data_IF_341531918422
#
_entry.id   IF_341531918422
#
_cell.length_a   1.000
_cell.length_b   1.000
_cell.length_c   1.000
_cell.angle_alpha   90.00
_cell.angle_beta   90.00
_cell.angle_gamma   90.00
#
_symmetry.space_group_name_H-M   'P 1'
#
loop_
_entity.id
_entity.type
_entity.pdbx_description
1 polymer ?
#
# COMPACT_ATOMS: atom_id res chain seq x y z
N UNK A 1 -57.71 45.21 -4.13
CA UNK A 1 -56.22 44.44 -4.25
C UNK A 1 -55.81 44.26 -2.79
N UNK A 2 -55.33 43.07 -2.61
CA UNK A 2 -54.33 42.96 -1.58
C UNK A 2 -53.46 42.36 -1.44
N UNK A 3 -52.36 42.82 -1.80
CA UNK A 3 -50.66 42.40 -1.51
C UNK A 3 -50.33 41.33 -0.68
N UNK A 4 -50.41 40.28 -1.42
CA UNK A 4 -49.38 39.13 -0.32
C UNK A 4 -48.36 39.45 0.55
N UNK A 5 -48.24 39.86 1.20
CA UNK A 5 -47.03 40.06 2.13
C UNK A 5 -46.49 38.57 2.85
N UNK A 6 -47.43 38.17 2.99
CA UNK A 6 -46.98 37.04 3.52
C UNK A 6 -46.11 35.85 3.25
N UNK A 7 -45.74 35.36 1.79
CA UNK A 7 -45.12 34.86 1.39
C UNK A 7 -43.14 35.26 0.85
N UNK A 8 -42.93 36.54 1.30
CA UNK A 8 -41.43 36.66 1.13
C UNK A 8 -40.70 36.72 2.76
N UNK A 9 -41.58 37.00 3.42
CA UNK A 9 -41.34 36.53 4.86
C UNK A 9 -41.05 35.22 5.00
N UNK A 10 -41.77 34.45 4.61
CA UNK A 10 -41.49 32.99 4.78
C UNK A 10 -40.00 32.20 3.97
N UNK A 11 -40.31 32.96 2.77
CA UNK A 11 -38.75 32.21 1.72
C UNK A 11 -37.34 33.09 2.39
N UNK A 12 -37.56 34.01 2.94
CA UNK A 12 -36.39 34.87 4.09
C UNK A 12 -35.88 33.81 5.19
N UNK A 13 -37.41 33.62 5.71
CA UNK A 13 -36.78 32.56 7.03
C UNK A 13 -36.51 31.19 6.98
N UNK A 14 -36.70 30.94 5.78
CA UNK A 14 -36.07 29.55 5.13
C UNK A 14 -34.85 29.48 4.62
N UNK A 15 -34.40 30.70 4.12
CA UNK A 15 -33.26 30.98 3.67
C UNK A 15 -31.71 31.19 4.39
N UNK A 16 -32.40 31.98 5.31
CA UNK A 16 -31.77 32.48 6.63
C UNK A 16 -31.17 30.98 7.59
N UNK A 17 -32.08 29.95 7.63
CA UNK A 17 -32.28 28.47 8.03
C UNK A 17 -31.19 28.06 7.48
N UNK A 18 -31.29 28.12 6.28
CA UNK A 18 -30.10 26.78 5.16
C UNK A 18 -28.95 27.54 5.72
N UNK A 19 -28.23 28.89 5.45
CA UNK A 19 -27.25 29.46 5.75
C UNK A 19 -27.06 28.88 7.26
N UNK A 20 -27.87 29.59 7.86
CA UNK A 20 -27.20 28.71 9.80
C UNK A 20 -26.62 27.16 9.55
N UNK A 21 -27.46 27.01 9.08
CA UNK A 21 -27.08 24.99 9.15
C UNK A 21 -26.01 24.46 8.06
N UNK A 22 -25.62 25.60 7.38
CA UNK A 22 -23.65 25.38 6.03
C UNK A 22 -22.63 26.03 7.25
N UNK A 23 -23.11 27.18 7.94
CA UNK A 23 -22.13 27.62 8.93
C UNK A 23 -22.31 26.84 9.81
N UNK A 24 -22.72 25.98 10.53
CA UNK A 24 -22.48 25.19 11.63
C UNK A 24 -21.23 23.99 10.95
N UNK A 25 -22.48 23.68 10.18
CA UNK A 25 -21.83 22.41 9.14
C UNK A 25 -19.88 22.49 9.16
N UNK A 26 -19.77 23.53 8.24
CA UNK A 26 -18.51 23.91 7.80
C UNK A 26 -17.40 24.06 9.43
N UNK A 27 -18.14 24.77 11.23
CA UNK A 27 -17.45 24.55 12.05
C UNK A 27 -16.73 23.42 12.59
N UNK A 28 -17.97 22.36 12.29
CA UNK A 28 -17.77 21.18 12.97
C UNK A 28 -16.53 19.92 12.67
N UNK A 29 -16.11 20.63 10.84
CA UNK A 29 -15.33 19.94 9.53
C UNK A 29 -13.82 20.83 9.99
N UNK A 30 -13.82 21.86 10.62
CA UNK A 30 -12.61 22.62 10.64
C UNK A 30 -12.04 22.40 12.34
N UNK A 31 -12.47 21.69 13.50
CA UNK A 31 -12.45 21.89 14.58
C UNK A 31 -11.96 20.88 15.21
N UNK A 32 -11.24 19.56 14.31
CA UNK A 32 -10.70 18.47 14.83
C UNK A 32 -9.22 17.59 13.88
N UNK A 33 -8.98 18.39 14.25
CA UNK A 33 -7.03 17.65 14.16
C UNK A 33 -6.27 19.11 14.43
N UNK A 34 -6.02 18.86 16.09
CA UNK A 34 -5.07 20.18 16.37
C UNK A 34 -4.42 18.92 17.59
N UNK A 35 -3.48 17.83 17.02
CA UNK A 35 -3.12 17.16 17.78
C UNK A 35 -1.41 17.60 17.87
N UNK A 36 -1.27 18.29 19.40
CA UNK A 36 0.03 18.55 20.00
C UNK A 36 1.25 17.17 20.18
N UNK A 37 1.99 17.29 19.26
CA UNK A 37 3.08 15.98 19.90
C UNK A 37 4.10 17.10 20.71
N UNK A 38 4.58 16.40 21.79
CA UNK A 38 5.87 16.38 22.07
C UNK A 38 6.68 16.72 21.05
N UNK A 39 8.05 17.23 21.35
CA UNK A 39 9.15 16.72 20.23
C UNK A 39 9.59 15.55 21.04
N UNK A 40 10.13 14.27 20.41
CA UNK A 40 11.16 13.36 20.25
C UNK A 40 12.13 13.27 20.97
N UNK A 41 12.56 12.71 22.10
CA UNK A 41 14.41 12.88 22.42
C UNK A 41 15.67 11.94 21.67
N UNK A 42 15.31 11.16 20.48
CA UNK A 42 15.87 10.38 20.14
C UNK A 42 16.67 11.22 19.01
N UNK A 43 17.05 12.73 19.13
CA UNK A 43 18.56 12.90 17.76
C UNK A 43 19.32 12.90 18.81
N UNK A 44 19.93 12.12 18.67
CA UNK A 44 21.30 11.69 19.45
C UNK A 44 22.12 10.13 18.98
N UNK A 45 22.86 10.37 17.46
CA UNK A 45 24.33 9.37 17.32
C UNK A 45 25.30 9.79 15.88
N UNK A 46 25.97 10.65 16.06
CA UNK A 46 27.14 10.19 15.84
C UNK A 46 27.85 9.52 14.44
N UNK A 47 28.62 10.66 14.11
CA UNK A 47 29.38 10.46 13.13
C UNK A 47 30.44 9.31 12.97
N UNK A 48 30.71 8.17 12.05
CA UNK A 48 31.87 7.81 11.54
C UNK A 48 32.42 7.77 10.30
N UNK A 49 33.27 8.26 9.68
CA UNK A 49 33.90 8.24 8.63
C UNK A 49 35.28 7.89 8.63
N UNK A 50 35.24 7.07 8.30
CA UNK A 50 36.93 5.75 7.37
C UNK A 50 36.36 5.41 6.12
N UNK A 51 36.75 5.29 4.85
CA UNK A 51 38.26 6.27 4.87
C UNK A 51 39.35 6.02 2.76
N UNK A 52 40.03 6.47 2.85
CA UNK A 52 40.41 6.53 1.60
C UNK A 52 41.71 5.34 1.28
N UNK A 53 41.91 5.29 0.09
CA UNK A 53 42.21 6.04 -1.19
C UNK A 53 42.05 5.06 -2.21
N UNK A 54 41.19 5.48 -3.65
CA UNK A 54 42.31 5.81 -5.19
C UNK A 54 42.36 4.38 -5.99
N UNK A 55 41.71 4.71 -7.28
CA UNK A 55 42.12 4.08 -8.82
C UNK A 55 42.39 3.20 -9.61
N UNK A 56 42.16 3.54 -10.53
CA UNK A 56 42.08 2.34 -12.26
C UNK A 56 41.45 1.12 -12.10
N UNK A 57 41.07 0.48 -13.36
CA UNK A 57 41.82 0.98 -14.65
C UNK A 57 40.39 0.47 -15.70
N UNK A 58 40.19 1.27 -16.76
CA UNK A 58 39.76 0.99 -18.10
C UNK A 58 39.33 -0.60 -18.36
N UNK A 59 38.42 -1.28 -18.67
CA UNK A 59 38.29 -2.33 -19.08
C UNK A 59 37.23 -2.91 -20.12
N UNK A 60 37.32 -2.93 -21.47
CA UNK A 60 36.79 -3.07 -22.31
C UNK A 60 35.25 -3.75 -22.68
N UNK A 61 34.57 -2.71 -23.15
CA UNK A 61 33.59 -3.20 -24.21
C UNK A 61 34.69 -3.72 -25.35
N UNK A 62 33.74 -4.69 -26.65
CA UNK A 62 32.38 -5.17 -27.00
C UNK A 62 32.30 -6.73 -26.90
N UNK A 63 31.16 -7.08 -27.11
CA UNK A 63 30.36 -8.18 -28.10
C UNK A 63 29.49 -8.40 -27.58
N UNK A 64 28.43 -8.36 -28.57
CA UNK A 64 26.75 -8.57 -28.37
C UNK A 64 26.44 -10.10 -29.01
N UNK A 65 26.20 -10.81 -27.95
CA UNK A 65 25.68 -12.25 -28.14
C UNK A 65 24.88 -12.97 -27.12
N UNK A 66 23.82 -13.31 -27.23
CA UNK A 66 22.52 -14.03 -26.88
C UNK A 66 23.05 -15.08 -25.01
N UNK A 67 22.78 -14.67 -24.11
CA UNK A 67 22.06 -15.65 -23.33
C UNK A 67 20.64 -15.67 -23.01
N UNK A 68 19.66 -16.44 -23.02
CA UNK A 68 18.44 -16.73 -22.57
C UNK A 68 18.80 -17.56 -21.61
N UNK A 69 19.21 -16.29 -20.28
CA UNK A 69 19.33 -17.21 -18.70
C UNK A 69 17.47 -17.50 -18.20
N UNK A 70 16.80 -18.52 -18.27
CA UNK A 70 15.77 -18.78 -17.64
C UNK A 70 16.33 -17.92 -16.00
N UNK A 71 15.59 -17.65 -15.34
CA UNK A 71 15.81 -17.95 -14.24
C UNK A 71 16.06 -18.54 -13.15
N UNK A 72 17.52 -19.41 -12.84
CA UNK A 72 17.50 -20.43 -11.79
C UNK A 72 16.91 -19.55 -10.52
N UNK A 73 15.66 -20.14 -10.09
CA UNK A 73 15.08 -19.75 -9.14
C UNK A 73 15.70 -20.04 -8.17
N UNK A 74 17.02 -19.76 -7.18
CA UNK A 74 17.31 -19.46 -6.04
C UNK A 74 16.48 -19.87 -4.79
N UNK A 75 16.78 -21.42 -4.64
CA UNK A 75 15.84 -21.71 -3.47
C UNK A 75 15.78 -21.27 -1.86
N UNK A 76 15.21 -20.05 -2.18
CA UNK A 76 15.55 -18.70 -0.77
C UNK A 76 15.05 -19.80 0.36
N UNK A 77 15.71 -20.39 0.96
CA UNK A 77 15.41 -21.00 2.28
C UNK A 77 15.03 -20.22 3.60
N UNK A 78 14.15 -20.47 3.50
CA UNK A 78 13.14 -19.39 5.00
C UNK A 78 13.08 -19.86 6.07
N UNK A 79 13.66 -19.89 7.20
CA UNK A 79 13.38 -20.43 8.60
C UNK A 79 11.92 -20.05 9.03
N UNK A 80 10.89 -21.02 9.16
CA UNK A 80 9.75 -21.12 9.89
C UNK A 80 9.74 -20.78 11.25
N UNK A 81 10.96 -20.14 11.78
CA UNK A 81 11.12 -19.11 12.96
C UNK A 81 10.69 -16.95 12.91
N UNK A 82 11.24 -17.27 11.19
CA UNK A 82 11.54 -15.85 10.80
C UNK A 82 10.11 -16.01 10.18
N UNK A 83 8.78 -16.56 9.94
CA UNK A 83 7.33 -15.83 8.95
C UNK A 83 6.66 -16.18 10.40
N UNK A 84 6.11 -15.06 9.98
CA UNK A 84 4.05 -15.10 10.10
C UNK A 84 3.45 -15.38 9.27
N UNK A 85 2.08 -15.33 9.76
CA UNK A 85 1.02 -16.06 9.23
C UNK A 85 -0.28 -14.51 9.15
N UNK A 86 -1.11 -14.72 8.08
CA UNK A 86 -2.56 -13.67 7.92
C UNK A 86 -4.20 -14.59 7.77
N UNK A 87 -4.93 -15.04 8.08
CA UNK A 87 -5.96 -15.62 7.35
C UNK A 87 -6.79 -14.79 6.64
N UNK A 88 -6.81 -14.51 5.40
CA UNK A 88 -7.69 -13.54 4.69
C UNK A 88 -9.08 -14.51 4.22
N UNK A 89 -9.81 -14.61 5.02
CA UNK A 89 -11.56 -15.43 4.92
C UNK A 89 -12.22 -15.16 4.05
N UNK A 90 -12.49 -13.81 3.22
CA UNK A 90 -13.41 -13.87 2.14
C UNK A 90 -12.61 -14.57 0.55
N UNK A 91 -11.19 -14.29 0.60
CA UNK A 91 -10.47 -15.11 -0.32
C UNK A 91 -10.44 -16.44 -0.07
N UNK A 92 -10.34 -17.04 1.42
CA UNK A 92 -9.90 -18.52 1.49
C UNK A 92 -8.44 -18.90 1.83
N UNK A 93 -7.95 -18.19 1.79
CA UNK A 93 -6.17 -18.00 1.40
C UNK A 93 -5.59 -17.67 3.00
N UNK A 94 -4.43 -18.53 3.70
CA UNK A 94 -3.36 -17.95 4.17
C UNK A 94 -2.26 -16.94 3.29
N UNK A 95 -1.98 -15.84 4.33
CA UNK A 95 -0.43 -15.47 3.36
C UNK A 95 0.41 -15.70 4.23
N UNK A 96 1.57 -15.59 3.95
CA UNK A 96 2.69 -15.34 4.92
C UNK A 96 3.15 -13.95 4.77
N UNK A 97 4.10 -14.09 5.93
CA UNK A 97 4.56 -12.75 5.61
C UNK A 97 6.53 -12.72 6.65
N UNK A 98 7.33 -12.27 6.51
CA UNK A 98 8.31 -12.16 7.51
C UNK A 98 7.98 -11.05 8.74
N UNK A 99 8.50 -11.89 9.59
CA UNK A 99 8.61 -11.10 10.52
C UNK A 99 9.50 -9.64 10.79
N UNK A 100 8.95 -8.59 11.81
CA UNK A 100 9.50 -7.05 11.28
C UNK A 100 8.94 -6.28 10.96
N UNK A 101 8.36 -6.51 10.11
CA UNK A 101 6.95 -5.52 9.77
C UNK A 101 5.88 -6.04 10.42
N UNK A 102 4.76 -5.21 11.00
CA UNK A 102 3.93 -4.98 11.44
C UNK A 102 3.35 -3.30 11.99
N UNK A 103 1.91 -3.66 11.83
CA UNK A 103 1.26 -2.42 12.29
C UNK A 103 0.52 -2.10 10.92
N UNK A 104 0.45 -2.71 9.62
CA UNK A 104 -0.58 -3.51 8.11
C UNK A 104 -1.79 -3.64 8.22
N UNK A 105 -2.63 -3.13 7.72
CA UNK A 105 -4.05 -3.36 7.70
C UNK A 105 -3.90 -4.08 6.37
N UNK A 106 -4.83 -4.88 6.19
CA UNK A 106 -5.54 -5.25 4.65
C UNK A 106 -7.01 -5.08 4.65
N UNK A 107 -6.98 -5.22 3.11
CA UNK A 107 -8.78 -4.42 2.54
C UNK A 107 -9.15 -5.64 1.44
N UNK A 108 -10.32 -6.27 1.73
CA UNK A 108 -10.36 -7.23 0.62
C UNK A 108 -11.66 -6.74 -0.39
N UNK A 109 -11.07 -6.40 -1.77
CA UNK A 109 -11.24 -5.29 -2.96
C UNK A 109 -11.54 -6.18 -4.04
N UNK A 110 -13.08 -5.90 -4.55
CA UNK A 110 -12.95 -6.47 -6.06
C UNK A 110 -12.69 -5.27 -7.33
N UNK A 111 -12.34 -5.95 -8.17
CA UNK A 111 -12.02 -5.06 -9.53
C UNK A 111 -13.25 -5.18 -10.18
N UNK A 112 -13.56 -3.73 -11.28
CA UNK A 112 -15.02 -3.88 -12.15
C UNK A 112 -15.02 -4.79 -13.07
N UNK A 113 -14.13 -5.83 -13.71
CA UNK A 113 -14.45 -7.17 -13.91
C UNK A 113 -14.46 -8.18 -12.90
N UNK A 114 -14.84 -8.29 -11.66
CA UNK A 114 -15.31 -9.10 -10.45
C UNK A 114 -14.13 -9.69 -9.62
N UNK A 115 -12.87 -9.74 -10.05
CA UNK A 115 -11.64 -10.19 -9.92
C UNK A 115 -11.72 -9.91 -8.34
N UNK A 116 -11.55 -11.32 -7.38
CA UNK A 116 -11.43 -10.55 -5.55
C UNK A 116 -9.89 -10.29 -5.62
N UNK A 117 -9.22 -9.22 -5.05
CA UNK A 117 -8.14 -8.96 -4.60
C UNK A 117 -8.05 -8.18 -3.03
N UNK A 118 -7.17 -8.65 -2.33
CA UNK A 118 -6.78 -8.32 -0.93
C UNK A 118 -5.12 -7.30 -0.95
N UNK A 119 -5.72 -5.47 -0.80
CA UNK A 119 -4.74 -4.67 -0.32
C UNK A 119 -3.98 -4.99 0.36
N UNK A 120 -3.19 -4.86 0.79
CA UNK A 120 -1.69 -4.80 2.18
C UNK A 120 -1.62 -3.11 2.14
N UNK A 121 -1.65 -2.33 3.46
CA UNK A 121 -1.53 -0.86 3.61
C UNK A 121 -0.76 -0.39 5.17
N UNK A 122 -0.14 0.79 5.03
CA UNK A 122 0.33 0.99 6.40
C UNK A 122 0.49 2.44 6.22
N UNK A 123 -0.09 3.47 6.88
CA UNK A 123 -0.68 4.74 7.49
C UNK A 123 0.89 5.74 7.32
N UNK A 124 1.82 5.06 7.43
CA UNK A 124 3.12 5.22 7.39
C UNK A 124 3.55 5.28 5.96
N UNK A 125 3.25 4.29 5.20
CA UNK A 125 3.49 4.78 4.02
C UNK A 125 3.25 5.60 2.98
N UNK A 126 2.10 6.28 3.30
CA UNK A 126 1.34 7.25 2.84
C UNK A 126 2.02 8.84 2.68
N UNK A 127 2.42 8.69 1.23
CA UNK A 127 3.08 10.04 0.74
C UNK A 127 2.38 11.26 0.52
N UNK A 128 2.88 12.52 0.96
CA UNK A 128 2.16 13.62 -0.08
C UNK A 128 2.62 14.23 -1.52
N UNK A 129 2.93 13.17 -2.57
CA UNK A 129 3.26 13.47 -3.98
C UNK A 129 1.89 13.16 -4.89
N UNK A 130 1.17 11.83 -4.27
CA UNK A 130 -0.03 11.61 -4.80
C UNK A 130 -1.37 11.97 -3.87
N UNK A 131 -2.45 12.51 -3.97
CA UNK A 131 -3.49 12.94 -3.59
C UNK A 131 -4.23 11.96 -2.99
N UNK A 132 -4.69 10.52 -3.24
CA UNK A 132 -5.29 9.62 -2.78
C UNK A 132 -4.46 8.21 -2.51
N UNK A 133 -3.52 8.84 -2.20
CA UNK A 133 -2.81 7.34 -1.35
C UNK A 133 -2.78 6.78 -0.16
N UNK A 134 -3.06 5.77 -0.25
CA UNK A 134 -3.77 5.13 1.00
C UNK A 134 -2.71 4.33 1.75
N UNK A 135 -0.99 4.07 0.95
CA UNK A 135 0.05 3.49 1.72
C UNK A 135 0.02 2.11 1.34
N UNK A 136 -0.59 1.96 0.47
CA UNK A 136 -0.42 0.51 -0.16
C UNK A 136 0.41 0.06 -0.49
N UNK A 137 1.35 -1.05 -0.18
CA UNK A 137 2.53 -1.57 -0.59
C UNK A 137 2.38 -3.01 -1.59
N UNK A 138 1.71 -3.65 -0.82
CA UNK A 138 1.81 -4.90 -1.89
C UNK A 138 -0.03 -4.93 -2.31
N UNK A 139 -0.23 -6.18 -3.31
CA UNK A 139 -1.88 -6.31 -3.43
C UNK A 139 -1.92 -8.06 -3.74
N UNK A 140 -2.45 -9.25 -3.31
CA UNK A 140 -2.67 -10.49 -3.75
C UNK A 140 -3.89 -10.62 -4.85
N UNK A 141 -3.95 -11.01 -5.49
CA UNK A 141 -5.18 -10.82 -6.94
C UNK A 141 -5.05 -12.44 -7.27
N UNK A 142 -6.71 -12.94 -6.82
CA UNK A 142 -7.58 -14.15 -6.91
C UNK A 142 -7.50 -14.71 -8.62
N UNK A 143 -6.69 -15.08 -9.38
CA UNK A 143 -7.64 -15.26 -10.72
C UNK A 143 -7.01 -14.40 -11.55
N UNK A 144 -5.85 -13.27 -11.52
CA UNK A 144 -5.75 -12.20 -11.97
C UNK A 144 -6.26 -12.33 -13.74
N UNK A 145 -7.01 -11.68 -14.22
CA UNK A 145 -7.49 -11.44 -15.63
C UNK A 145 -6.51 -11.24 -16.59
N UNK A 146 -6.44 -11.33 -17.73
CA UNK A 146 -5.42 -11.01 -19.16
C UNK A 146 -4.62 -9.53 -18.93
N UNK A 147 -6.05 -8.71 -18.44
CA UNK A 147 -5.31 -7.45 -18.70
C UNK A 147 -5.21 -7.00 -17.18
N UNK A 148 -5.40 -7.89 -16.52
CA UNK A 148 -4.67 -8.02 -14.92
C UNK A 148 -3.15 -7.86 -14.50
N UNK A 149 -2.90 -8.83 -15.72
CA UNK A 149 -1.37 -9.87 -15.77
C UNK A 149 -0.43 -8.61 -15.76
N UNK A 150 -0.55 -7.45 -16.52
CA UNK A 150 0.97 -6.30 -16.71
C UNK A 150 1.29 -5.60 -15.43
N UNK A 151 0.42 -5.67 -14.35
CA UNK A 151 0.96 -5.26 -13.03
C UNK A 151 1.40 -6.45 -11.84
N UNK A 152 1.20 -7.57 -12.34
CA UNK A 152 0.90 -8.57 -11.66
C UNK A 152 3.15 -9.25 -11.58
N UNK A 153 3.73 -8.66 -10.42
CA UNK A 153 5.50 -9.04 -10.43
C UNK A 153 5.61 -10.76 -10.17
N UNK A 154 4.86 -11.21 -9.25
CA UNK A 154 4.82 -12.86 -9.32
C UNK A 154 3.81 -13.16 -9.15
N UNK A 155 3.82 -14.35 -9.34
CA UNK A 155 2.72 -15.49 -9.47
C UNK A 155 2.98 -16.81 -8.56
N UNK A 156 1.75 -17.45 -8.26
CA UNK A 156 2.00 -18.67 -7.14
C UNK A 156 0.83 -19.90 -7.47
N UNK A 157 0.63 -21.08 -7.07
CA UNK A 157 -0.77 -21.50 -7.74
C UNK A 157 -1.21 -22.54 -6.18
N UNK A 158 -2.14 -22.19 -6.19
CA UNK A 158 -2.86 -23.09 -4.86
C UNK A 158 -4.22 -23.63 -5.03
N UNK A 159 -4.41 -24.75 -4.62
CA UNK A 159 -5.65 -25.59 -5.10
C UNK A 159 -5.96 -26.02 -6.55
N UNK A 160 -5.47 -25.39 -7.35
CA UNK A 160 -5.73 -25.07 -8.97
C UNK A 160 -5.58 -23.37 -9.48
N UNK A 161 -5.86 -22.81 -8.42
CA UNK A 161 -6.11 -20.99 -8.34
C UNK A 161 -4.64 -20.12 -8.83
N UNK A 162 -4.28 -19.71 -9.67
CA UNK A 162 -3.62 -18.67 -9.90
C UNK A 162 -3.73 -17.66 -9.28
N UNK A 163 -2.63 -17.32 -8.00
CA UNK A 163 -2.95 -15.83 -7.12
C UNK A 163 -1.73 -15.48 -7.76
N UNK A 164 -1.96 -14.18 -8.11
CA UNK A 164 -1.10 -13.28 -8.53
C UNK A 164 -0.58 -12.08 -7.33
N UNK A 165 0.90 -12.05 -6.99
CA UNK A 165 1.50 -10.40 -6.53
C UNK A 165 2.01 -9.73 -7.08
N UNK A 166 1.60 -8.21 -6.36
CA UNK A 166 1.48 -7.03 -7.24
C UNK A 166 2.23 -5.88 -6.15
N UNK A 167 3.24 -5.77 -6.02
CA UNK A 167 4.14 -4.63 -5.48
C UNK A 167 3.88 -2.81 -6.04
N UNK A 168 3.87 -2.32 -4.78
CA UNK A 168 3.29 -0.82 -5.43
C UNK A 168 4.46 -0.03 -5.77
N UNK A 169 4.48 1.09 -6.83
CA UNK A 169 5.27 1.55 -7.12
C UNK A 169 5.83 2.54 -5.81
N UNK A 170 7.31 3.02 -5.72
CA UNK A 170 7.84 4.03 -5.13
C UNK A 170 7.39 5.52 -5.31
N UNK A 171 7.18 5.78 -6.60
CA UNK A 171 6.60 6.93 -6.93
C UNK A 171 5.76 7.59 -6.23
N UNK A 172 5.10 7.01 -5.33
CA UNK A 172 3.81 8.38 -4.47
C UNK A 172 4.26 8.25 -3.10
N UNK A 173 4.84 7.02 -2.40
CA UNK A 173 5.24 6.87 -1.28
C UNK A 173 6.32 8.32 -0.64
N UNK A 174 5.50 8.35 1.09
CA UNK A 174 6.53 9.18 2.06
C UNK A 174 7.55 8.71 2.16
N UNK A 175 8.17 7.00 2.63
CA UNK A 175 9.51 6.74 2.92
C UNK A 175 9.65 5.38 2.05
N UNK A 176 10.22 5.60 1.15
CA UNK A 176 10.73 4.17 0.01
C UNK A 176 11.71 3.43 0.05
N UNK A 177 12.33 3.43 1.81
CA UNK A 177 13.21 2.87 2.44
C UNK A 177 11.80 2.02 3.24
N UNK A 178 11.45 2.16 3.81
CA UNK A 178 9.90 1.82 4.45
C UNK A 178 9.10 0.57 3.86
N UNK A 179 9.06 1.09 2.39
CA UNK A 179 8.00 0.48 1.79
C UNK A 179 8.87 -0.81 1.14
N UNK A 180 10.45 -0.59 1.06
CA UNK A 180 11.49 -1.63 0.45
C UNK A 180 10.87 -2.81 1.88
N UNK A 181 11.38 -2.50 3.07
CA UNK A 181 10.87 -3.55 4.16
C UNK A 181 9.46 -3.94 3.51
N UNK A 182 8.92 -3.61 3.68
CA UNK A 182 7.18 -4.10 3.72
C UNK A 182 6.98 -4.98 2.31
N UNK A 183 7.81 -4.85 1.17
CA UNK A 183 8.02 -5.78 -0.11
C UNK A 183 8.49 -6.85 0.36
N UNK A 184 9.80 -6.78 0.41
CA UNK A 184 10.72 -7.59 0.73
C UNK A 184 10.11 -8.85 1.29
N UNK A 185 9.31 -8.18 2.52
CA UNK A 185 8.58 -9.02 3.83
C UNK A 185 7.34 -9.72 3.45
N UNK A 186 6.86 -9.33 2.23
CA UNK A 186 5.92 -10.24 1.38
C UNK A 186 6.02 -10.76 0.07
N UNK A 187 6.99 -10.55 -0.64
CA UNK A 187 7.64 -11.08 -1.75
C UNK A 187 7.83 -12.38 -1.12
N UNK A 188 9.34 -12.20 -0.41
CA UNK A 188 9.80 -13.64 0.07
C UNK A 188 9.31 -14.54 0.15
N UNK A 189 8.11 -14.81 1.15
CA UNK A 189 7.75 -15.78 1.39
C UNK A 189 6.20 -15.98 0.82
N UNK A 190 6.09 -15.12 -0.40
CA UNK A 190 4.75 -15.32 -1.25
C UNK A 190 4.60 -16.56 -2.12
N UNK A 191 5.78 -17.61 -2.27
CA UNK A 191 5.51 -19.05 -2.79
C UNK A 191 5.09 -20.07 -1.77
N UNK A 192 5.06 -19.36 0.13
CA UNK A 192 4.35 -20.30 0.91
C UNK A 192 2.81 -19.71 1.08
N UNK A 193 2.06 -19.29 0.31
CA UNK A 193 0.53 -19.01 0.31
C UNK A 193 -0.04 -20.17 0.31
N UNK A 194 -1.16 -20.32 1.11
CA UNK A 194 -1.84 -21.47 0.81
C UNK A 194 -3.55 -21.46 1.74
N UNK A 195 -4.26 -22.54 0.57
CA UNK A 195 -5.40 -22.59 1.26
C UNK A 195 -5.85 -22.36 2.68
N UNK A 196 -7.08 -21.34 2.93
CA UNK A 196 -7.28 -22.21 4.24
C UNK A 196 -8.57 -23.28 4.35
N UNK A 197 -7.98 -24.18 4.52
CA UNK A 197 -9.15 -25.57 4.71
C UNK A 197 -10.27 -25.69 5.46
N UNK A 198 -11.40 -25.91 5.30
CA UNK A 198 -12.74 -25.91 6.06
C UNK A 198 -12.58 -27.07 6.73
#
# INVERSE_FOLDING_TARGET
>A
MVHPKGRRIIVLVVAVIAVAALVVGALVWSGVFSGSGEPDPYTTTQVTNLGEEADTQDNIEPDAEQDQQKSATEQVTINPEDIATIDIEPLGIRVSYSKGVGGFSFEVLRSANGTRYVEFRNDSLIGTKCTDDQGTFAAITEAPADSEQEIVDETTEVDGTIYGLSLSADTCTGDPALLSEYQDAFSAPFHLLQAISE
#
